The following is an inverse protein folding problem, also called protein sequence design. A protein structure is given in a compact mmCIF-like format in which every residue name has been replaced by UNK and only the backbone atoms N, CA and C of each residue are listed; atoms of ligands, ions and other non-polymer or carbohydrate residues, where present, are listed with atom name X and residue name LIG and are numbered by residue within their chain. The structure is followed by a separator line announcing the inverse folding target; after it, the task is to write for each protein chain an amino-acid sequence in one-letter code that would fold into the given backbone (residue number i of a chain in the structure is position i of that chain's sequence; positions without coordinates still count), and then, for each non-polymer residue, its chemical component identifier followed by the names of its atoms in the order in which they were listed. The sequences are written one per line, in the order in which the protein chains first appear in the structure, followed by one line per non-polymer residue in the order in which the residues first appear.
data_IF_345924304101
#
_entry.id   IF_345924304101
#
_cell.length_a   1.000
_cell.length_b   1.000
_cell.length_c   1.000
_cell.angle_alpha   90.00
_cell.angle_beta   90.00
_cell.angle_gamma   90.00
#
_symmetry.space_group_name_H-M   'P 1'
#
loop_
_entity.id
_entity.type
_entity.pdbx_description
1 polymer ?
#
# COMPACT_ATOMS: atom_id res chain seq x y z
N UNK A 1 38.49 -3.48 49.46
CA UNK A 1 38.42 -4.76 48.50
C UNK A 1 37.57 -3.87 47.50
N UNK A 2 38.25 -3.80 46.27
CA UNK A 2 38.19 -3.16 45.47
C UNK A 2 36.90 -3.23 44.70
N UNK A 3 36.29 -2.18 43.45
CA UNK A 3 34.94 -2.09 43.10
C UNK A 3 35.96 -2.76 41.36
N UNK A 4 34.96 -3.75 40.98
CA UNK A 4 35.51 -3.77 39.42
C UNK A 4 34.81 -2.73 38.48
N UNK A 5 35.78 -1.80 38.15
CA UNK A 5 35.50 -0.92 36.94
C UNK A 5 36.31 -2.02 35.96
N UNK A 6 34.55 -1.78 35.39
CA UNK A 6 34.60 -2.20 33.86
C UNK A 6 35.26 -1.54 33.27
N UNK A 7 36.23 -2.12 32.84
CA UNK A 7 37.39 -1.58 31.68
C UNK A 7 37.07 -1.16 30.27
N UNK A 8 36.06 0.03 30.07
CA UNK A 8 35.14 0.01 29.09
C UNK A 8 36.11 0.48 27.54
N UNK A 9 37.57 0.91 27.79
CA UNK A 9 38.04 0.81 26.79
C UNK A 9 38.86 -1.32 26.36
N UNK A 10 38.60 -1.69 27.21
CA UNK A 10 38.85 -3.71 27.20
C UNK A 10 37.85 -3.92 25.98
N UNK A 11 36.49 -3.34 26.79
CA UNK A 11 34.99 -3.52 25.87
C UNK A 11 35.22 -3.07 24.71
N UNK A 12 35.25 -1.93 24.19
CA UNK A 12 35.63 -1.53 22.49
C UNK A 12 36.60 -2.12 21.88
N UNK A 13 37.76 -2.26 22.43
CA UNK A 13 38.84 -3.12 22.03
C UNK A 13 38.24 -4.30 21.63
N UNK A 14 37.63 -5.39 23.22
CA UNK A 14 37.05 -6.31 22.25
C UNK A 14 35.60 -6.39 21.05
N UNK A 15 35.01 -5.52 20.88
CA UNK A 15 34.30 -5.08 20.01
C UNK A 15 34.78 -4.64 18.43
N UNK A 16 35.72 -4.19 18.84
CA UNK A 16 36.80 -3.74 17.61
C UNK A 16 37.43 -5.02 17.12
N UNK A 17 37.31 -6.34 17.89
CA UNK A 17 38.43 -7.36 17.80
C UNK A 17 37.65 -8.69 17.41
N UNK A 18 36.76 -9.08 18.21
CA UNK A 18 35.74 -9.95 17.95
C UNK A 18 34.61 -9.42 17.58
N UNK A 19 34.05 -8.54 17.81
CA UNK A 19 32.71 -7.98 17.05
C UNK A 19 33.01 -8.07 15.34
N UNK A 20 31.59 -8.47 15.06
CA UNK A 20 31.52 -8.23 13.68
C UNK A 20 31.60 -6.72 13.55
N UNK A 21 32.08 -6.46 12.45
CA UNK A 21 32.57 -4.76 12.19
C UNK A 21 30.87 -5.01 11.63
N UNK A 22 30.38 -3.53 12.17
CA UNK A 22 29.04 -3.65 11.53
C UNK A 22 29.30 -3.35 10.18
N UNK A 23 28.68 -4.48 9.84
CA UNK A 23 28.53 -4.07 8.03
C UNK A 23 28.20 -3.29 7.56
N UNK A 24 28.61 -2.04 7.02
CA UNK A 24 28.56 -0.98 6.42
C UNK A 24 26.84 -1.48 5.73
N UNK A 25 26.17 -1.45 6.31
CA UNK A 25 24.29 -2.02 5.91
C UNK A 25 24.52 -1.03 4.56
N UNK A 26 24.26 -1.70 3.21
CA UNK A 26 23.97 -0.82 1.84
C UNK A 26 22.46 -0.10 2.10
N UNK A 27 22.83 1.00 1.27
CA UNK A 27 21.35 1.71 1.15
C UNK A 27 20.07 0.64 1.77
N UNK A 28 19.21 1.24 2.58
CA UNK A 28 17.97 0.58 2.99
C UNK A 28 17.56 0.06 1.49
N UNK A 29 16.55 -1.49 1.75
CA UNK A 29 16.10 -2.32 1.15
C UNK A 29 15.11 -2.54 1.26
N UNK A 30 13.64 -2.71 0.73
CA UNK A 30 12.34 -3.23 1.26
C UNK A 30 12.49 -4.86 1.17
N UNK A 31 13.06 -5.21 0.43
CA UNK A 31 13.21 -7.00 -0.41
C UNK A 31 11.86 -7.24 -0.38
N UNK A 32 10.66 -6.44 -1.04
CA UNK A 32 9.44 -6.82 -1.93
C UNK A 32 10.19 -7.24 -3.14
N UNK A 33 10.90 -6.82 -3.91
CA UNK A 33 10.98 -6.71 -5.75
C UNK A 33 12.14 -8.26 -5.55
N UNK A 34 12.55 -8.04 -4.27
CA UNK A 34 13.56 -9.79 -4.72
C UNK A 34 12.57 -10.84 -4.14
N UNK A 35 11.76 -10.70 -3.12
CA UNK A 35 10.65 -11.65 -2.88
C UNK A 35 9.27 -11.90 -3.86
N UNK A 36 9.48 -10.67 -4.67
CA UNK A 36 7.99 -11.04 -5.51
C UNK A 36 9.38 -11.91 -7.13
N UNK A 37 10.21 -11.92 -7.15
CA UNK A 37 10.79 -12.51 -7.93
C UNK A 37 10.82 -13.83 -7.94
N UNK A 38 11.30 -14.33 -6.11
CA UNK A 38 11.72 -15.50 -6.09
C UNK A 38 10.41 -16.17 -5.92
N UNK A 39 9.06 -15.81 -5.76
CA UNK A 39 7.74 -16.23 -5.89
C UNK A 39 7.44 -16.09 -7.56
N UNK A 40 7.61 -15.50 -7.93
CA UNK A 40 7.29 -16.00 -9.61
C UNK A 40 8.25 -16.83 -10.22
N UNK A 41 9.31 -16.95 -9.30
CA UNK A 41 10.27 -17.81 -10.05
C UNK A 41 9.86 -19.34 -9.72
N UNK A 42 9.19 -19.33 -8.61
CA UNK A 42 8.81 -20.73 -7.85
C UNK A 42 7.50 -21.15 -8.27
N UNK A 43 6.81 -19.98 -8.78
CA UNK A 43 5.04 -20.05 -9.21
C UNK A 43 4.50 -21.55 -10.10
N UNK A 44 3.45 -21.93 -9.45
CA UNK A 44 2.61 -22.86 -10.00
C UNK A 44 1.32 -23.05 -11.03
N UNK A 45 1.01 -21.73 -10.07
CA UNK A 45 -0.56 -21.80 -10.18
C UNK A 45 -0.76 -19.87 -11.25
N UNK A 46 0.00 -19.22 -11.05
CA UNK A 46 0.15 -18.39 -11.65
C UNK A 46 1.80 -17.82 -12.82
N UNK A 47 0.77 -17.57 -14.05
CA UNK A 47 1.85 -17.44 -15.19
C UNK A 47 2.50 -16.24 -15.87
N UNK A 48 3.85 -15.81 -15.77
CA UNK A 48 3.66 -14.27 -17.13
C UNK A 48 3.74 -15.01 -18.37
N UNK A 49 3.20 -14.13 -19.18
CA UNK A 49 3.51 -13.93 -20.90
C UNK A 49 4.04 -13.07 -20.75
N UNK A 50 5.22 -12.88 -21.28
CA UNK A 50 6.31 -12.23 -21.87
C UNK A 50 6.33 -11.38 -23.39
N UNK A 51 5.16 -11.99 -23.87
CA UNK A 51 5.14 -11.80 -25.12
C UNK A 51 3.93 -10.28 -25.08
N UNK A 52 2.54 -10.74 -24.23
CA UNK A 52 2.20 -9.87 -24.29
C UNK A 52 2.36 -8.74 -22.72
N UNK A 53 3.72 -8.89 -22.14
CA UNK A 53 3.92 -8.01 -21.36
C UNK A 53 4.45 -6.79 -22.36
N UNK A 54 5.45 -7.39 -23.63
CA UNK A 54 5.86 -6.68 -24.06
C UNK A 54 5.13 -5.77 -25.19
N UNK A 55 3.74 -6.41 -25.49
CA UNK A 55 2.46 -5.56 -26.13
C UNK A 55 1.81 -4.34 -25.06
N UNK A 56 1.78 -4.98 -24.02
CA UNK A 56 1.00 -4.16 -23.02
C UNK A 56 2.20 -3.00 -22.49
N UNK A 57 3.27 -2.82 -22.92
CA UNK A 57 4.46 -2.05 -22.73
C UNK A 57 3.96 -0.82 -23.45
N UNK A 58 3.97 -0.70 -24.71
CA UNK A 58 3.38 -0.03 -25.74
C UNK A 58 2.44 0.50 -25.29
N UNK A 59 1.04 -0.32 -25.24
CA UNK A 59 -0.19 0.77 -25.27
C UNK A 59 0.09 1.37 -23.64
N UNK A 60 0.23 1.27 -22.36
CA UNK A 60 0.43 1.38 -21.40
C UNK A 60 1.62 2.67 -21.73
N UNK A 61 2.84 2.90 -22.25
CA UNK A 61 3.67 4.15 -22.42
C UNK A 61 2.48 5.25 -22.98
N UNK A 62 1.66 4.54 -24.48
CA UNK A 62 1.21 5.08 -25.20
C UNK A 62 0.41 6.34 -24.45
N UNK A 63 -0.74 5.27 -23.81
CA UNK A 63 -1.86 5.66 -22.92
C UNK A 63 -1.11 6.87 -22.06
N UNK A 64 -0.52 6.92 -20.93
CA UNK A 64 0.62 7.55 -20.17
C UNK A 64 0.54 8.40 -20.77
N UNK A 65 1.46 9.11 -22.27
CA UNK A 65 1.78 10.00 -22.48
C UNK A 65 0.72 10.71 -22.96
N UNK A 66 -0.13 10.27 -24.02
CA UNK A 66 -1.33 10.97 -24.49
C UNK A 66 -2.10 11.49 -22.92
N UNK A 67 -2.28 10.76 -22.03
CA UNK A 67 -2.83 11.72 -20.45
C UNK A 67 -2.13 12.53 -19.68
N UNK A 68 -0.77 12.52 -20.47
CA UNK A 68 0.46 13.87 -19.26
C UNK A 68 0.16 13.33 -17.95
N UNK A 69 0.41 11.77 -17.90
CA UNK A 69 -0.08 11.05 -16.48
C UNK A 69 1.10 11.30 -15.53
N UNK A 70 1.04 11.74 -14.45
CA UNK A 70 1.82 12.27 -13.93
C UNK A 70 1.55 12.18 -12.01
N UNK A 71 2.36 11.98 -11.08
CA UNK A 71 1.99 12.22 -9.61
C UNK A 71 1.05 13.58 -9.62
N UNK A 72 0.52 15.32 -10.09
CA UNK A 72 -0.48 15.27 -10.42
C UNK A 72 -1.90 14.53 -10.69
N UNK A 73 -2.17 14.02 -11.11
CA UNK A 73 -2.99 13.02 -11.01
C UNK A 73 -3.55 12.77 -9.62
N UNK A 74 -2.87 12.82 -8.56
CA UNK A 74 -2.83 12.42 -7.12
C UNK A 74 -3.71 13.39 -6.43
N UNK A 75 -3.60 14.63 -6.70
CA UNK A 75 -3.42 16.05 -5.90
C UNK A 75 -4.88 16.30 -6.85
N UNK A 76 -5.25 15.88 -8.22
CA UNK A 76 -6.26 16.31 -9.06
C UNK A 76 -7.68 15.91 -8.36
N UNK A 77 -7.71 14.62 -7.53
CA UNK A 77 -8.83 14.24 -7.23
C UNK A 77 -9.17 15.50 -6.31
N UNK A 78 -10.64 14.87 -6.37
CA UNK A 78 -11.83 16.02 -5.36
C UNK A 78 -11.54 15.84 -3.87
N UNK A 79 -11.40 14.72 -3.62
CA UNK A 79 -11.57 14.18 -2.42
C UNK A 79 -10.15 14.37 -1.68
N UNK A 80 -9.53 14.49 -2.42
CA UNK A 80 -7.76 14.33 -1.76
C UNK A 80 -7.26 15.57 -1.30
N UNK A 81 -6.49 15.47 -0.22
CA UNK A 81 -6.33 16.91 0.51
C UNK A 81 -5.31 17.48 -0.44
N UNK A 82 -5.73 19.34 -0.32
CA UNK A 82 -4.69 20.24 -1.33
C UNK A 82 -3.73 20.86 -0.92
N UNK A 83 -3.72 21.12 0.77
CA UNK A 83 -2.54 21.65 1.23
C UNK A 83 -1.85 20.84 1.07
N UNK A 84 -0.43 21.42 1.17
CA UNK A 84 1.19 21.11 0.75
C UNK A 84 1.87 21.43 2.49
N UNK A 85 0.91 20.56 3.74
CA UNK A 85 1.37 20.51 5.32
C UNK A 85 0.90 19.58 5.62
N UNK A 86 1.29 19.69 7.31
CA UNK A 86 1.11 18.39 8.22
C UNK A 86 -0.52 18.11 8.00
N UNK A 87 -1.32 18.68 8.00
CA UNK A 87 -2.48 18.10 8.18
C UNK A 87 -2.95 17.08 6.89
N UNK A 88 -2.01 16.98 5.88
CA UNK A 88 -1.96 16.49 4.25
C UNK A 88 -1.80 14.89 4.91
N UNK A 89 -0.17 15.54 5.36
CA UNK A 89 0.87 14.44 6.28
C UNK A 89 -0.35 13.36 6.63
N UNK A 90 -0.86 14.42 7.64
CA UNK A 90 -1.75 13.24 9.02
C UNK A 90 -3.01 12.37 8.03
N UNK A 91 -3.47 13.54 7.32
CA UNK A 91 -4.59 12.61 6.42
C UNK A 91 -4.33 11.39 5.80
N UNK A 92 -2.80 11.12 5.07
CA UNK A 92 -2.57 10.14 3.85
C UNK A 92 -2.15 9.07 4.96
N UNK A 93 -1.25 9.28 6.01
CA UNK A 93 -1.14 8.56 7.00
C UNK A 93 -2.36 7.76 7.00
N UNK A 94 -3.58 8.12 7.80
CA UNK A 94 -4.99 7.84 8.47
C UNK A 94 -5.53 6.86 6.97
N UNK A 95 -5.57 7.83 6.03
CA UNK A 95 -5.90 6.86 4.77
C UNK A 95 -5.82 5.11 4.55
N UNK A 96 -3.90 5.47 4.40
CA UNK A 96 -2.98 4.21 4.46
C UNK A 96 -3.43 3.08 5.56
N UNK A 97 -3.43 4.16 6.43
CA UNK A 97 -3.12 2.62 7.85
C UNK A 97 -4.93 2.35 7.56
N UNK A 98 -5.82 2.63 6.94
CA UNK A 98 -6.81 2.47 6.68
C UNK A 98 -7.41 1.59 5.40
N UNK A 99 -6.82 1.83 4.51
CA UNK A 99 -7.04 1.40 2.70
C UNK A 99 -6.67 -0.09 2.91
N UNK A 100 -7.29 -1.18 3.22
CA UNK A 100 -7.63 -2.39 2.41
C UNK A 100 -9.76 -2.98 3.32
N UNK A 101 -9.51 -4.00 2.19
CA UNK A 101 -10.47 -4.98 2.43
C UNK A 101 -11.90 -4.22 2.01
N UNK A 102 -11.73 -2.94 1.02
CA UNK A 102 -13.33 -2.58 0.18
C UNK A 102 -14.24 -3.39 -0.72
N UNK A 103 -13.75 -4.43 -0.63
CA UNK A 103 -14.78 -5.77 -1.61
C UNK A 103 -16.01 -6.08 -0.58
N UNK A 104 -17.29 -6.36 -1.42
CA UNK A 104 -18.54 -6.72 -0.83
C UNK A 104 -18.94 -8.00 -1.09
N UNK A 105 -19.71 -8.84 -0.73
CA UNK A 105 -20.40 -10.08 -1.33
C UNK A 105 -21.77 -9.52 -1.24
N UNK A 106 -22.52 -8.07 -1.26
CA UNK A 106 -23.24 -7.79 -1.52
C UNK A 106 -23.45 -7.56 -3.08
N UNK A 107 -24.56 -6.66 -3.58
CA UNK A 107 -25.04 -5.90 -4.38
C UNK A 107 -24.27 -4.14 -4.54
N UNK A 108 -24.07 -3.98 -5.87
CA UNK A 108 -23.86 -2.70 -6.00
C UNK A 108 -24.79 -1.69 -4.91
N UNK A 109 -26.06 -1.88 -4.96
CA UNK A 109 -26.48 -0.96 -4.71
C UNK A 109 -26.97 -1.72 -2.93
N UNK A 110 -26.65 -2.64 -2.41
CA UNK A 110 -26.66 -2.62 -0.84
C UNK A 110 -25.02 -2.67 -0.09
N UNK A 111 -23.80 -2.79 -1.07
CA UNK A 111 -22.35 -2.58 -0.45
C UNK A 111 -22.30 -1.49 0.27
N UNK A 112 -21.11 -1.33 1.09
CA UNK A 112 -20.73 -0.12 1.25
C UNK A 112 -20.68 0.98 0.85
N UNK A 113 -21.45 1.91 1.15
CA UNK A 113 -21.26 3.04 0.28
C UNK A 113 -21.42 4.25 1.35
N UNK A 114 -20.87 5.37 0.65
CA UNK A 114 -20.71 6.84 1.76
C UNK A 114 -21.13 7.90 0.76
N UNK A 115 -22.31 8.42 1.29
CA UNK A 115 -22.65 9.67 0.57
C UNK A 115 -22.53 11.00 1.54
N UNK A 116 -21.03 11.93 0.00
CA UNK A 116 -21.02 13.06 0.92
C UNK A 116 -21.04 13.88 -0.54
N UNK A 117 -21.00 15.20 -0.21
CA UNK A 117 -21.05 16.18 -1.10
C UNK A 117 -22.10 16.05 -2.22
N UNK A 118 -23.23 15.14 -2.16
CA UNK A 118 -24.32 14.65 -3.26
C UNK A 118 -23.86 13.43 -3.61
N UNK A 119 -22.84 13.15 -4.19
CA UNK A 119 -22.43 11.83 -4.73
C UNK A 119 -22.52 10.62 -3.35
N UNK A 120 -22.31 9.17 -4.28
CA UNK A 120 -22.15 8.09 -3.37
C UNK A 120 -20.88 7.36 -4.07
N UNK A 121 -20.13 7.29 -2.84
CA UNK A 121 -18.38 6.42 -2.92
C UNK A 121 -18.46 5.20 -2.29
N UNK A 122 -18.08 4.35 -2.85
CA UNK A 122 -17.13 3.43 -2.59
C UNK A 122 -16.24 2.81 -2.85
N UNK A 123 -15.69 2.08 -2.04
CA UNK A 123 -14.22 1.24 -2.09
C UNK A 123 -13.37 1.98 -1.34
N UNK A 124 -12.61 2.36 -2.23
CA UNK A 124 -11.22 3.25 -1.45
C UNK A 124 -11.68 5.05 -1.14
N UNK A 125 -12.83 5.06 -2.29
CA UNK A 125 -12.84 6.55 -2.35
C UNK A 125 -14.22 6.64 -1.25
N UNK A 126 -14.78 5.75 -0.64
CA UNK A 126 -15.76 5.56 0.52
C UNK A 126 -14.81 5.79 1.93
N UNK A 127 -13.44 5.24 1.91
CA UNK A 127 -12.48 5.78 2.92
C UNK A 127 -12.30 7.22 3.00
N UNK A 128 -12.14 7.55 1.47
CA UNK A 128 -11.59 8.81 1.49
C UNK A 128 -12.61 9.93 1.97
N UNK A 129 -13.69 9.63 1.23
CA UNK A 129 -14.89 10.27 1.75
C UNK A 129 -15.43 10.63 3.43
N UNK A 130 -15.14 9.15 3.98
CA UNK A 130 -15.45 9.15 5.49
C UNK A 130 -14.51 10.12 6.28
N UNK A 131 -13.08 9.98 6.15
CA UNK A 131 -11.96 11.03 6.32
C UNK A 131 -12.54 12.20 6.13
N UNK A 132 -12.58 13.09 5.15
CA UNK A 132 -13.37 14.06 4.79
C UNK A 132 -14.81 14.79 5.37
N UNK A 133 -15.62 13.98 5.37
CA UNK A 133 -16.75 13.84 6.29
C UNK A 133 -16.38 14.46 7.86
N UNK A 134 -15.76 13.54 8.54
CA UNK A 134 -15.31 13.27 9.62
C UNK A 134 -14.76 15.03 10.02
N UNK A 135 -13.94 14.89 9.36
CA UNK A 135 -13.00 16.64 9.63
C UNK A 135 -13.85 17.82 9.17
N UNK A 136 -14.91 17.70 8.45
CA UNK A 136 -16.06 18.82 8.44
C UNK A 136 -17.10 18.60 9.40
N UNK A 137 -17.10 17.80 9.88
CA UNK A 137 -17.52 17.44 11.22
C UNK A 137 -16.97 17.87 12.94
N UNK A 138 -15.51 18.64 12.50
CA UNK A 138 -14.67 19.01 13.66
C UNK A 138 -14.65 17.84 13.81
N UNK A 139 -14.41 16.87 13.54
CA UNK A 139 -13.93 15.14 14.67
C UNK A 139 -12.51 15.19 13.56
N UNK A 140 -11.49 15.50 14.51
CA UNK A 140 -10.12 15.51 14.13
C UNK A 140 -9.41 13.39 13.89
N UNK A 141 -10.61 13.25 13.00
CA UNK A 141 -10.16 11.56 13.01
C UNK A 141 -8.81 11.34 12.37
N UNK A 142 -7.82 12.41 11.96
CA UNK A 142 -6.53 12.31 11.25
C UNK A 142 -5.82 12.73 12.23
N UNK A 143 -6.11 13.12 13.43
CA UNK A 143 -4.58 13.19 14.47
C UNK A 143 -4.45 11.94 15.34
N UNK A 144 -3.65 11.44 15.79
CA UNK A 144 -2.78 10.78 16.53
C UNK A 144 -3.56 10.63 18.23
N UNK A 145 -3.25 11.85 18.22
CA UNK A 145 -3.49 12.55 19.77
C UNK A 145 -4.82 11.98 20.08
N UNK A 146 -5.86 12.01 18.75
CA UNK A 146 -7.31 11.79 18.87
C UNK A 146 -6.99 10.29 19.00
N UNK A 147 -6.78 9.83 18.68
CA UNK A 147 -6.93 8.02 18.78
C UNK A 147 -6.33 7.78 19.51
N UNK A 148 -5.56 8.43 20.52
CA UNK A 148 -4.91 7.43 21.81
C UNK A 148 -6.22 7.99 22.92
N UNK A 149 -7.15 9.03 23.06
CA UNK A 149 -7.70 9.38 23.78
C UNK A 149 -9.36 8.31 23.74
N UNK A 150 -9.27 7.89 24.86
CA UNK A 150 -10.50 6.64 24.84
C UNK A 150 -11.81 7.33 25.09
N UNK A 151 -12.62 8.85 25.65
CA UNK A 151 -13.03 9.54 25.57
C UNK A 151 -13.70 10.07 24.24
N UNK A 152 -13.08 10.67 23.34
CA UNK A 152 -13.47 11.34 22.38
C UNK A 152 -13.02 10.57 21.20
N UNK A 153 -12.39 9.05 21.00
CA UNK A 153 -12.54 8.35 19.92
C UNK A 153 -13.01 7.05 20.86
N UNK A 154 -14.25 7.10 21.11
CA UNK A 154 -14.88 6.03 21.91
C UNK A 154 -15.45 5.23 20.59
N UNK A 155 -16.14 4.12 20.67
CA UNK A 155 -16.43 2.59 19.83
C UNK A 155 -17.65 3.49 19.48
N UNK A 156 -18.34 4.15 19.70
CA UNK A 156 -19.82 4.94 19.29
C UNK A 156 -19.00 5.89 18.33
N UNK A 157 -18.47 6.77 18.87
CA UNK A 157 -18.18 8.09 17.62
C UNK A 157 -16.84 7.48 16.68
N UNK A 158 -16.57 6.17 16.40
CA UNK A 158 -15.75 5.71 15.36
C UNK A 158 -17.19 4.99 14.72
N UNK A 159 -17.54 4.18 14.96
CA UNK A 159 -19.09 4.01 14.99
C UNK A 159 -20.21 4.99 13.50
N UNK A 160 -20.47 5.63 14.30
CA UNK A 160 -20.89 7.29 13.43
C UNK A 160 -20.07 8.19 12.10
N UNK A 161 -18.97 8.04 12.74
CA UNK A 161 -17.84 8.52 11.67
C UNK A 161 -17.59 7.10 10.41
N UNK A 162 -17.99 6.12 10.81
CA UNK A 162 -18.02 5.41 9.78
C UNK A 162 -18.87 4.54 9.55
N UNK A 163 -20.62 5.65 10.12
CA UNK A 163 -21.16 4.86 9.25
C UNK A 163 -22.04 4.89 7.76
N UNK A 164 -22.01 3.79 7.08
CA UNK A 164 -22.92 4.09 5.92
C UNK A 164 -24.45 4.73 5.12
N UNK A 165 -24.23 4.58 3.97
CA UNK A 165 -25.30 5.23 3.35
C UNK A 165 -26.20 3.62 3.17
N UNK A 166 -25.80 2.75 3.39
CA UNK A 166 -26.27 1.27 3.17
C UNK A 166 -26.48 0.93 4.41
N UNK A 167 -27.03 -0.69 4.78
CA UNK A 167 -27.03 -1.37 5.46
C UNK A 167 -25.72 -2.21 5.87
N UNK A 168 -25.11 -2.19 5.05
CA UNK A 168 -23.25 -2.95 5.27
C UNK A 168 -22.55 -1.90 6.23
N UNK A 169 -21.94 -2.42 7.08
CA UNK A 169 -21.09 -1.98 8.25
C UNK A 169 -20.02 -1.61 6.97
N UNK A 170 -18.90 -0.99 7.37
CA UNK A 170 -17.99 -0.85 6.23
C UNK A 170 -16.97 -2.24 6.51
N UNK A 171 -16.35 -3.02 5.52
CA UNK A 171 -15.70 -4.11 6.04
C UNK A 171 -14.87 -4.23 6.87
N UNK A 172 -14.82 -5.11 7.67
CA UNK A 172 -13.58 -5.28 8.87
C UNK A 172 -13.41 -4.19 10.07
N UNK A 173 -14.61 -3.57 10.11
CA UNK A 173 -14.58 -2.07 10.98
C UNK A 173 -13.88 -2.21 12.25
N UNK A 174 -14.08 -3.80 12.89
CA UNK A 174 -13.49 -3.74 14.42
C UNK A 174 -11.86 -3.68 14.22
N UNK A 175 -10.65 -4.28 13.14
CA UNK A 175 -9.64 -4.36 12.86
C UNK A 175 -9.12 -2.94 12.75
N UNK A 176 -9.94 -2.25 11.95
CA UNK A 176 -9.76 -0.90 11.31
C UNK A 176 -9.32 -0.02 12.69
N UNK A 177 -10.42 -0.23 13.95
CA UNK A 177 -9.67 0.43 15.02
C UNK A 177 -9.29 0.31 15.62
N UNK A 178 -8.39 -1.48 15.67
CA UNK A 178 -7.27 -1.53 16.34
C UNK A 178 -6.16 -1.03 15.66
N UNK A 179 -6.39 -1.14 14.91
CA UNK A 179 -5.27 -0.54 13.57
C UNK A 179 -4.95 1.41 14.28
N UNK A 180 -6.03 1.67 14.41
CA UNK A 180 -6.02 3.36 14.91
C UNK A 180 -5.33 3.12 16.11
N UNK A 181 -6.06 2.58 16.97
CA UNK A 181 -5.47 2.29 18.51
C UNK A 181 -3.88 2.13 18.68
N UNK A 182 -3.42 1.06 17.68
CA UNK A 182 -2.10 0.53 17.58
C UNK A 182 -1.43 1.68 17.25
N UNK A 183 -1.59 2.00 16.09
CA UNK A 183 -0.93 3.24 15.23
C UNK A 183 -0.97 4.56 16.33
N UNK A 184 -1.71 5.05 17.16
CA UNK A 184 -1.90 6.47 18.21
C UNK A 184 -1.25 5.89 19.19
N UNK A 185 -1.08 4.72 19.77
CA UNK A 185 0.19 4.39 21.02
C UNK A 185 1.39 4.41 20.63
N UNK A 186 1.37 3.84 19.33
CA UNK A 186 2.98 3.76 18.57
C UNK A 186 3.56 5.17 18.57
N UNK A 187 2.38 6.08 18.03
CA UNK A 187 3.48 7.33 17.58
C UNK A 187 3.72 8.19 19.09
N UNK A 188 2.94 7.94 20.19
CA UNK A 188 3.03 8.45 21.27
C UNK A 188 3.98 8.22 22.02
N UNK A 189 4.29 6.91 22.04
CA UNK A 189 5.15 6.30 22.47
C UNK A 189 7.12 6.27 21.66
N UNK A 190 6.87 6.50 20.86
CA UNK A 190 8.06 6.45 19.72
C UNK A 190 8.76 7.59 18.92
N UNK A 191 7.30 7.97 18.67
CA UNK A 191 7.45 9.18 17.64
C UNK A 191 6.76 10.98 18.43
N UNK A 192 6.88 10.95 19.67
CA UNK A 192 6.36 12.15 19.95
C UNK A 192 4.78 12.76 19.86
N UNK A 193 4.15 11.49 19.50
CA UNK A 193 2.91 11.63 18.76
C UNK A 193 2.45 12.36 17.54
N UNK A 194 3.80 11.88 16.99
CA UNK A 194 3.99 13.06 15.06
C UNK A 194 3.99 11.56 14.43
N UNK A 195 3.33 12.14 12.89
CA UNK A 195 3.70 11.37 11.65
C UNK A 195 4.96 12.04 10.65
N UNK A 196 5.11 13.55 11.54
CA UNK A 196 6.21 14.12 11.11
C UNK A 196 7.47 13.20 11.34
N UNK A 197 7.56 13.29 12.64
CA UNK A 197 8.74 12.62 13.61
C UNK A 197 8.88 11.45 13.40
N UNK A 198 8.25 10.68 12.40
CA UNK A 198 8.46 8.97 11.81
C UNK A 198 8.73 9.19 10.52
N UNK A 199 8.40 10.20 9.88
CA UNK A 199 9.09 10.82 8.45
C UNK A 199 10.52 11.13 8.38
N UNK A 200 10.80 11.95 8.97
CA UNK A 200 12.05 12.99 9.29
C UNK A 200 13.11 12.14 9.70
N UNK A 201 12.59 10.75 10.95
CA UNK A 201 13.77 9.14 11.22
C UNK A 201 13.96 8.56 9.72
N UNK A 202 13.19 8.76 8.89
CA UNK A 202 13.69 7.78 7.74
C UNK A 202 14.64 8.88 6.79
N UNK A 203 14.78 10.16 6.97
CA UNK A 203 16.04 11.02 6.00
C UNK A 203 15.80 10.48 4.81
N UNK A 204 15.00 11.00 4.65
CA UNK A 204 14.64 11.00 2.77
C UNK A 204 14.54 9.65 1.91
N UNK A 205 14.91 8.38 3.01
CA UNK A 205 14.87 7.26 2.48
C UNK A 205 13.36 6.76 2.10
N UNK A 206 12.93 6.45 0.87
CA UNK A 206 11.34 5.65 0.99
C UNK A 206 11.60 4.08 1.31
N UNK A 207 12.58 3.34 0.90
CA UNK A 207 13.05 2.26 1.67
C UNK A 207 13.25 2.30 2.95
N UNK A 208 13.71 3.27 3.51
CA UNK A 208 13.85 3.37 5.04
C UNK A 208 12.66 3.84 5.48
N UNK A 209 11.74 4.47 5.23
CA UNK A 209 10.15 4.62 5.84
C UNK A 209 9.06 3.64 5.78
N UNK A 210 9.33 2.72 4.63
CA UNK A 210 8.27 1.37 4.56
C UNK A 210 9.15 0.65 5.60
N UNK A 211 10.60 0.21 5.55
CA UNK A 211 10.92 -0.72 6.74
C UNK A 211 10.84 -0.15 8.19
N UNK A 212 10.38 0.99 8.63
CA UNK A 212 10.56 1.77 9.40
C UNK A 212 9.15 1.70 10.71
N UNK A 213 8.62 1.52 9.26
CA UNK A 213 6.68 1.68 9.25
C UNK A 213 6.39 0.09 9.58
N UNK A 214 7.28 -0.73 8.70
CA UNK A 214 6.78 -2.37 8.90
C UNK A 214 7.64 -3.05 10.08
N UNK A 215 8.33 -2.24 10.58
CA UNK A 215 9.07 -2.97 11.97
C UNK A 215 8.31 -2.01 12.92
N UNK A 216 7.75 -0.78 13.31
CA UNK A 216 7.20 -0.33 14.19
C UNK A 216 5.82 -0.69 14.79
N UNK A 217 4.71 -0.44 12.94
CA UNK A 217 3.52 -0.83 13.55
C UNK A 217 3.27 -2.31 13.06
N UNK A 218 2.80 -2.95 13.28
CA UNK A 218 2.61 -4.46 13.35
C UNK A 218 1.32 -4.50 12.00
N UNK A 219 0.54 -3.78 12.22
CA UNK A 219 -0.81 -3.66 11.03
C UNK A 219 -0.31 -3.21 9.81
N UNK A 220 1.09 -2.62 9.69
CA UNK A 220 2.25 -2.34 8.42
C UNK A 220 2.88 -3.43 7.97
N UNK A 221 3.09 -4.20 8.89
CA UNK A 221 3.98 -5.30 8.25
C UNK A 221 3.18 -6.86 7.80
N UNK A 222 3.07 -6.40 6.30
CA UNK A 222 2.86 -7.18 5.39
C UNK A 222 3.84 -8.48 5.09
N UNK A 223 3.57 -9.73 5.49
CA UNK A 223 4.69 -10.42 5.45
C UNK A 223 4.00 -11.77 5.50
N UNK A 224 4.91 -12.77 4.96
CA UNK A 224 4.10 -14.18 4.52
C UNK A 224 4.97 -15.01 4.42
N UNK A 225 4.67 -16.73 4.26
CA UNK A 225 5.92 -17.31 4.31
C UNK A 225 5.36 -18.33 2.99
N UNK A 226 6.18 -17.85 1.77
CA UNK A 226 6.20 -18.98 0.52
C UNK A 226 7.21 -20.32 0.05
N UNK A 227 6.94 -20.89 0.24
CA UNK A 227 7.84 -22.16 -0.14
C UNK A 227 9.15 -22.16 1.05
N UNK A 228 8.52 -22.41 2.14
CA UNK A 228 9.39 -21.88 3.94
C UNK A 228 10.16 -20.92 3.44
N UNK A 229 10.34 -20.06 2.79
CA UNK A 229 10.99 -18.59 2.84
C UNK A 229 9.81 -17.53 3.25
N UNK A 230 10.55 -16.66 4.36
CA UNK A 230 9.37 -15.43 4.33
C UNK A 230 9.76 -14.83 3.53
N UNK A 231 8.33 -13.88 3.15
CA UNK A 231 8.76 -13.15 2.40
C UNK A 231 7.99 -11.83 2.84
N UNK A 232 8.30 -10.76 2.14
CA UNK A 232 7.12 -9.03 1.72
C UNK A 232 6.90 -8.75 0.92
N UNK A 233 5.54 -7.97 1.24
CA UNK A 233 4.95 -7.65 0.04
C UNK A 233 4.82 -5.98 0.45
N UNK A 234 4.45 -5.67 1.98
CA UNK A 234 4.34 -4.17 2.44
C UNK A 234 3.96 -3.38 1.72
N UNK A 235 2.54 -4.04 1.19
CA UNK A 235 1.53 -2.78 0.34
C UNK A 235 0.88 -1.63 1.27
N UNK A 236 0.80 -1.51 2.18
CA UNK A 236 -0.03 -0.37 2.93
C UNK A 236 1.16 0.54 3.27
N UNK A 237 2.49 -0.34 4.00
CA UNK A 237 3.49 1.07 3.92
C UNK A 237 4.27 1.53 2.52
N UNK A 238 4.25 1.02 1.06
CA UNK A 238 4.62 0.95 0.23
C UNK A 238 3.68 2.53 0.12
N UNK A 239 2.55 2.02 -0.07
CA UNK A 239 1.55 2.98 -0.80
C UNK A 239 1.22 4.44 0.03
N UNK A 240 1.60 4.31 1.27
CA UNK A 240 1.69 5.36 2.31
C UNK A 240 3.03 6.68 1.97
N UNK A 241 4.23 5.78 1.48
CA UNK A 241 5.85 6.78 0.52
C UNK A 241 4.70 7.19 -0.49
N UNK A 242 4.55 6.37 -1.35
CA UNK A 242 4.69 6.44 -3.12
C UNK A 242 2.68 7.82 -2.81
N UNK A 243 2.43 8.02 -1.79
CA UNK A 243 1.16 9.03 -1.52
C UNK A 243 1.48 10.13 -1.41
N UNK A 244 2.61 10.24 0.00
CA UNK A 244 3.41 11.49 0.50
C UNK A 244 4.14 11.90 -0.87
N UNK A 245 4.85 10.98 -1.94
CA UNK A 245 5.57 11.76 -2.90
C UNK A 245 4.85 12.23 -3.81
N UNK A 246 3.53 11.84 -4.37
CA UNK A 246 2.48 12.18 -4.94
C UNK A 246 1.66 13.67 -4.83
N UNK A 247 1.37 13.57 -3.51
CA UNK A 247 1.05 14.48 -2.65
C UNK A 247 1.58 16.08 -2.88
N UNK A 248 2.84 15.78 -2.29
CA UNK A 248 3.99 16.74 -2.43
C UNK A 248 4.79 17.09 -3.55
N UNK A 249 4.98 16.15 -4.67
CA UNK A 249 4.87 16.40 -5.98
C UNK A 249 6.80 16.15 -6.27
N UNK A 250 7.09 15.35 -5.21
CA UNK A 250 8.63 14.63 -4.78
C UNK A 250 9.19 16.16 -3.64
N UNK A 251 8.41 16.90 -3.49
CA UNK A 251 9.13 17.88 -2.51
C UNK A 251 8.98 17.78 -0.93
N UNK A 252 9.93 18.31 -0.10
CA UNK A 252 9.43 18.86 1.62
C UNK A 252 9.43 17.44 2.05
N UNK A 253 7.53 16.99 2.90
CA UNK A 253 7.27 15.68 3.21
C UNK A 253 7.47 14.62 2.16
N UNK A 254 7.16 14.98 0.59
CA UNK A 254 7.10 13.96 -0.29
C UNK A 254 8.50 13.93 -1.09
N UNK A 255 9.80 14.21 -0.38
CA UNK A 255 11.64 14.12 -1.24
C UNK A 255 11.96 12.78 -0.64
N UNK A 256 11.88 12.30 -2.08
CA UNK A 256 12.68 10.25 -0.98
C UNK A 256 13.95 10.86 -2.45
N UNK A 257 15.08 10.48 -2.05
CA UNK A 257 15.95 10.05 -2.52
C UNK A 257 16.40 8.88 -3.21
N UNK A 258 15.13 7.78 -3.05
CA UNK A 258 15.50 6.59 -3.42
C UNK A 258 14.15 6.05 -3.73
N UNK A 259 12.83 6.51 -4.72
CA UNK A 259 11.93 6.48 -4.45
C UNK A 259 11.35 5.42 -5.48
N UNK A 260 12.52 5.13 -6.20
CA UNK A 260 12.52 3.90 -7.11
C UNK A 260 12.46 2.76 -6.55
N UNK A 261 12.83 2.61 -5.27
CA UNK A 261 13.06 1.14 -5.00
C UNK A 261 11.27 1.12 -4.41
N UNK A 262 11.03 1.45 -4.48
CA UNK A 262 9.27 1.42 -4.21
C UNK A 262 8.36 0.18 -5.17
N UNK A 263 7.52 -0.48 -5.14
CA UNK A 263 7.21 -1.00 -6.06
C UNK A 263 5.85 -1.21 -6.10
N UNK A 264 4.89 -1.66 -7.51
CA UNK A 264 3.99 -1.59 -7.34
C UNK A 264 3.14 -2.16 -5.79
N UNK A 265 1.61 -2.07 -5.85
CA UNK A 265 1.50 -2.39 -4.70
C UNK A 265 0.37 -3.71 -4.56
N UNK A 266 0.51 -4.53 -4.03
CA UNK A 266 -0.06 -5.55 -4.19
C UNK A 266 -1.77 -6.26 -3.71
N UNK A 267 -2.16 -5.70 -4.31
CA UNK A 267 -3.35 -5.60 -3.98
C UNK A 267 -4.64 -6.46 -5.15
N UNK A 268 -5.80 -6.74 -4.93
CA UNK A 268 -6.60 -7.22 -5.59
C UNK A 268 -7.32 -6.58 -7.10
N UNK A 269 -6.56 -5.43 -7.10
CA UNK A 269 -7.13 -4.91 -8.48
C UNK A 269 -6.27 -4.71 -9.76
N UNK A 270 -5.07 -4.60 -9.62
CA UNK A 270 -3.68 -4.57 -10.34
C UNK A 270 -3.43 -6.30 -10.67
N UNK A 271 -3.71 -7.10 -10.14
CA UNK A 271 -3.88 -8.73 -10.73
C UNK A 271 -4.82 -8.69 -11.80
N UNK A 272 -6.10 -8.53 -11.49
CA UNK A 272 -7.54 -8.33 -12.69
C UNK A 272 -6.97 -7.47 -13.82
N UNK A 273 -6.38 -6.43 -13.50
CA UNK A 273 -6.17 -5.50 -15.09
C UNK A 273 -5.01 -6.30 -15.28
N UNK A 274 -3.98 -6.56 -14.95
CA UNK A 274 -2.78 -7.61 -15.70
C UNK A 274 -3.36 -8.71 -16.37
N UNK A 275 -4.53 -9.15 -15.48
CA UNK A 275 -4.74 -10.57 -16.06
C UNK A 275 -5.93 -9.86 -18.01
N UNK A 276 -6.43 -8.88 -17.41
CA UNK A 276 -6.92 -8.44 -19.05
C UNK A 276 -6.31 -7.99 -19.67
N UNK A 277 -5.14 -7.17 -19.51
CA UNK A 277 -3.93 -7.03 -20.65
C UNK A 277 -3.60 -8.72 -21.16
N UNK A 278 -3.42 -9.79 -20.45
CA UNK A 278 -2.81 -11.03 -20.79
C UNK A 278 -1.87 -11.45 -20.03
N UNK A 279 -0.97 -10.21 -19.27
CA UNK A 279 -0.04 -10.46 -18.79
C UNK A 279 0.17 -11.59 -17.65
N UNK A 280 -0.64 -11.87 -16.99
CA UNK A 280 -0.83 -12.94 -16.03
C UNK A 280 -1.57 -13.53 -15.83
N UNK A 281 -1.50 -14.99 -16.32
CA UNK A 281 -2.22 -16.06 -16.48
C UNK A 281 -2.80 -17.39 -14.94
N UNK A 282 -3.72 -17.30 -14.57
CA UNK A 282 -4.24 -18.46 -13.41
C UNK A 282 -4.11 -19.86 -14.33
N UNK A 283 -4.01 -20.78 -13.42
CA UNK A 283 -3.88 -22.55 -13.65
C UNK A 283 -5.50 -22.39 -13.30
N UNK A 284 -6.58 -23.39 -14.20
CA UNK A 284 -7.46 -23.15 -14.38
C UNK A 284 -8.27 -23.35 -13.06
N UNK A 285 -7.93 -24.50 -11.95
CA UNK A 285 -8.80 -24.30 -10.64
C UNK A 285 -8.59 -23.22 -10.09
N UNK A 286 -7.24 -22.21 -10.03
CA UNK A 286 -7.65 -20.91 -9.67
C UNK A 286 -8.34 -19.64 -10.32
N UNK A 287 -8.42 -20.00 -11.56
CA UNK A 287 -9.29 -19.02 -12.32
C UNK A 287 -10.76 -18.60 -11.89
N UNK A 288 -10.74 -20.76 -12.54
CA UNK A 288 -12.59 -20.99 -11.76
C UNK A 288 -13.08 -20.67 -10.39
N UNK A 289 -12.16 -20.34 -9.70
CA UNK A 289 -12.57 -19.96 -8.26
C UNK A 289 -12.28 -18.56 -7.99
N UNK A 290 -11.98 -17.71 -8.60
CA UNK A 290 -12.05 -16.45 -8.97
C UNK A 290 -13.37 -15.76 -9.87
N UNK A 291 -13.38 -16.70 -10.78
CA UNK A 291 -14.34 -16.31 -11.11
C UNK A 291 -16.21 -16.67 -10.56
N UNK A 292 -15.90 -17.52 -10.13
CA UNK A 292 -17.34 -17.90 -8.99
C UNK A 292 -17.35 -17.11 -7.26
N UNK A 293 -16.33 -16.20 -7.73
CA UNK A 293 -16.35 -14.88 -6.40
C UNK A 293 -15.92 -15.67 -4.64
N UNK A 294 -15.48 -17.03 -5.02
CA UNK A 294 -15.29 -17.53 -3.77
C UNK A 294 -14.04 -17.03 -3.46
N UNK A 295 -14.27 -16.70 -2.16
CA UNK A 295 -12.88 -16.78 -1.18
C UNK A 295 -11.13 -17.44 -0.75
N UNK A 296 -10.23 -16.94 -1.00
CA UNK A 296 -8.99 -17.15 -0.92
C UNK A 296 -8.70 -16.64 0.25
N UNK A 297 -8.02 -17.99 1.27
CA UNK A 297 -7.54 -17.27 2.26
C UNK A 297 -6.42 -16.78 2.20
N UNK A 298 -6.08 -15.57 3.58
CA UNK A 298 -4.83 -14.63 3.10
C UNK A 298 -3.81 -15.80 3.60
N UNK A 299 -2.74 -15.63 3.45
CA UNK A 299 -1.38 -16.37 2.96
C UNK A 299 -1.49 -17.79 2.47
N UNK A 300 -2.67 -18.08 1.64
CA UNK A 300 -2.68 -19.12 0.71
C UNK A 300 -2.11 -19.15 -0.06
N UNK A 301 -1.48 -19.93 -0.63
CA UNK A 301 -0.67 -20.28 -1.57
C UNK A 301 -0.47 -19.75 -3.16
N UNK A 302 -1.85 -19.38 -3.49
CA UNK A 302 -2.64 -18.47 -4.56
C UNK A 302 -2.62 -17.52 -4.69
N UNK A 303 -2.77 -16.91 -3.29
CA UNK A 303 -2.82 -15.46 -2.88
C UNK A 303 -1.29 -14.84 -3.05
N UNK A 304 -0.51 -15.81 -2.04
CA UNK A 304 1.14 -15.02 -2.48
C UNK A 304 1.27 -15.13 -3.60
N UNK A 305 1.05 -16.14 -4.36
CA UNK A 305 1.70 -16.30 -5.98
C UNK A 305 1.03 -14.69 -6.79
N UNK A 306 -0.24 -14.70 -6.90
CA UNK A 306 -1.20 -13.39 -7.45
C UNK A 306 -0.52 -12.36 -6.87
N UNK A 307 0.07 -12.10 -5.99
CA UNK A 307 0.31 -10.85 -5.41
C UNK A 307 2.03 -10.61 -5.73
N UNK A 308 2.97 -11.64 -5.69
CA UNK A 308 4.04 -11.93 -6.00
C UNK A 308 3.96 -11.84 -7.60
N UNK A 309 3.85 -12.51 -8.32
CA UNK A 309 3.53 -12.42 -9.45
C UNK A 309 2.96 -11.19 -10.14
N UNK A 310 2.08 -10.32 -9.54
CA UNK A 310 1.83 -9.49 -10.41
C UNK A 310 2.64 -7.67 -9.66
N UNK A 311 3.38 -8.33 -8.81
CA UNK A 311 4.35 -7.19 -8.74
C UNK A 311 5.36 -7.30 -9.72
N UNK A 312 5.93 -8.72 -9.70
CA UNK A 312 7.09 -8.74 -10.77
C UNK A 312 6.63 -8.50 -12.09
N UNK A 313 5.47 -8.81 -12.62
CA UNK A 313 5.10 -8.86 -13.46
C UNK A 313 5.02 -6.74 -14.39
N UNK A 314 4.68 -5.90 -13.38
CA UNK A 314 4.88 -4.84 -13.15
C UNK A 314 6.23 -4.24 -13.37
N UNK A 315 7.22 -5.14 -13.03
CA UNK A 315 8.45 -4.14 -12.92
C UNK A 315 9.06 -4.76 -14.10
N UNK A 316 8.58 -5.89 -15.11
CA UNK A 316 9.04 -6.39 -15.98
C UNK A 316 8.30 -5.32 -17.34
N UNK A 317 6.81 -5.03 -16.88
CA UNK A 317 6.34 -3.72 -17.76
C UNK A 317 7.15 -2.49 -17.48
N UNK A 318 8.17 -1.76 -16.60
CA UNK A 318 8.35 -1.24 -16.33
C UNK A 318 9.72 -0.79 -17.21
N UNK A 319 10.37 -2.11 -16.74
CA UNK A 319 11.89 -2.16 -17.72
C UNK A 319 11.20 -2.65 -19.30
N UNK A 320 10.34 -2.96 -19.86
CA UNK A 320 10.13 -2.88 -21.01
C UNK A 320 9.83 -1.51 -21.85
N UNK A 321 9.19 -0.84 -20.68
CA UNK A 321 8.56 0.85 -21.17
C UNK A 321 10.42 1.66 -21.22
N UNK A 322 10.51 1.47 -20.26
CA UNK A 322 12.32 2.23 -20.53
C UNK A 322 12.98 1.57 -21.79
N UNK A 323 12.90 0.11 -21.97
CA UNK A 323 13.89 0.00 -22.84
C UNK A 323 13.46 0.27 -24.52
N UNK A 324 11.84 0.60 -24.40
CA UNK A 324 11.38 1.13 -25.90
C UNK A 324 11.50 2.81 -25.72
N UNK A 325 11.54 3.50 -24.25
CA UNK A 325 11.86 4.51 -24.55
C UNK A 325 12.80 4.79 -22.91
N UNK A 326 14.16 5.21 -23.01
CA UNK A 326 14.75 5.05 -22.11
C UNK A 326 15.32 6.28 -21.08
N UNK A 327 14.22 7.75 -21.90
CA UNK A 327 13.74 8.97 -21.05
C UNK A 327 12.53 9.23 -20.47
N UNK A 328 11.77 7.64 -20.55
CA UNK A 328 10.80 8.47 -20.16
C UNK A 328 10.24 8.24 -18.95
N UNK A 329 9.89 9.07 -17.91
CA UNK A 329 9.30 9.62 -17.45
C UNK A 329 8.67 8.36 -15.87
N UNK A 330 8.74 7.19 -15.67
CA UNK A 330 7.97 6.33 -15.36
C UNK A 330 8.55 5.50 -13.99
N UNK A 331 8.02 4.97 -13.04
CA UNK A 331 8.33 4.37 -11.84
C UNK A 331 7.42 3.41 -11.84
N UNK A 332 7.33 2.20 -10.45
CA UNK A 332 5.98 1.04 -10.56
C UNK A 332 5.20 1.84 -10.09
N UNK A 333 5.24 3.65 -9.12
CA UNK A 333 4.01 3.88 -8.69
C UNK A 333 3.17 4.20 -9.92
N UNK A 334 3.37 5.10 -10.42
CA UNK A 334 3.19 5.61 -11.63
C UNK A 334 2.23 4.66 -12.29
N UNK A 335 2.93 3.29 -13.15
CA UNK A 335 2.19 2.61 -13.50
C UNK A 335 1.08 1.68 -12.65
N UNK A 336 1.49 1.94 -11.46
CA UNK A 336 0.72 0.92 -10.71
C UNK A 336 -0.80 2.14 -10.50
N UNK A 337 -0.74 3.39 -10.41
CA UNK A 337 -1.75 4.04 -10.71
C UNK A 337 -2.49 4.27 -11.59
N UNK A 338 -2.04 3.85 -13.04
CA UNK A 338 -2.19 4.11 -14.00
C UNK A 338 -3.58 2.81 -14.33
N UNK A 339 -2.58 2.06 -13.79
CA UNK A 339 -3.37 0.49 -14.09
C UNK A 339 -5.04 0.58 -13.39
N UNK A 340 -4.30 0.91 -12.63
CA UNK A 340 -6.01 1.65 -11.19
C UNK A 340 -7.03 2.11 -12.00
N UNK A 341 -6.30 3.55 -12.24
CA UNK A 341 -7.63 4.21 -12.91
C UNK A 341 -7.79 3.51 -14.11
N UNK A 342 -7.27 2.58 -14.84
CA UNK A 342 -7.88 1.71 -16.44
C UNK A 342 -8.33 0.73 -15.91
N UNK A 343 -8.27 0.31 -14.62
CA UNK A 343 -9.40 -0.53 -13.67
C UNK A 343 -10.69 -0.60 -13.75
N UNK A 344 -10.65 0.97 -13.07
CA UNK A 344 -11.97 1.98 -13.01
C UNK A 344 -12.54 2.07 -13.73
N UNK A 345 -12.02 2.41 -15.10
CA UNK A 345 -12.75 2.86 -16.38
C UNK A 345 -13.57 1.81 -16.65
N UNK A 346 -12.90 0.58 -16.96
CA UNK A 346 -13.36 -0.42 -17.61
C UNK A 346 -14.37 -0.94 -16.82
N UNK A 347 -14.22 -1.24 -15.35
CA UNK A 347 -15.51 -1.29 -14.48
C UNK A 347 -16.98 -0.87 -14.88
N UNK A 348 -16.71 0.45 -15.10
CA UNK A 348 -17.74 1.69 -15.61
C UNK A 348 -18.18 1.27 -17.04
N UNK A 349 -17.54 0.41 -17.72
CA UNK A 349 -18.06 0.12 -19.31
C UNK A 349 -18.33 -1.07 -19.26
N UNK A 350 -18.56 -1.71 -18.64
CA UNK A 350 -19.33 -3.34 -18.59
C UNK A 350 -18.18 -4.27 -19.39
N UNK A 351 -16.85 -4.03 -19.46
CA UNK A 351 -16.48 -5.03 -20.26
C UNK A 351 -16.23 -6.14 -19.33
N UNK A 352 -15.87 -7.13 -20.15
CA UNK A 352 -16.14 -8.99 -20.10
C UNK A 352 -14.01 -8.71 -19.32
N UNK A 353 -13.94 -8.76 -18.07
CA UNK A 353 -13.11 -8.88 -17.38
C UNK A 353 -12.88 -9.93 -16.21
N UNK A 354 -12.22 -10.71 -15.80
CA UNK A 354 -12.08 -11.79 -15.06
C UNK A 354 -12.57 -10.88 -13.08
N UNK A 355 -13.30 -11.23 -12.53
CA UNK A 355 -13.32 -10.25 -11.42
C UNK A 355 -12.09 -10.54 -10.35
N UNK A 356 -11.50 -9.61 -9.43
CA UNK A 356 -10.71 -9.53 -8.81
C UNK A 356 -10.32 -10.74 -7.60
N UNK A 357 -9.53 -11.42 -7.42
CA UNK A 357 -10.22 -12.48 -6.67
C UNK A 357 -10.32 -11.46 -5.02
N UNK A 358 -10.64 -12.53 -4.50
CA UNK A 358 -11.57 -12.18 -2.79
C UNK A 358 -10.13 -13.01 -1.69
N UNK A 359 -9.95 -11.79 -1.10
CA UNK A 359 -9.13 -12.52 0.00
C UNK A 359 -9.92 -11.43 1.32
N UNK A 360 -9.88 -11.67 2.42
CA UNK A 360 -10.30 -10.78 3.59
C UNK A 360 -9.39 -10.91 4.86
N UNK A 361 -8.15 -9.08 4.26
CA UNK A 361 -7.16 -9.14 5.23
C UNK A 361 -7.17 -7.64 5.86
N UNK A 362 -6.00 -7.70 6.27
CA UNK A 362 -5.86 -6.09 7.20
C UNK A 362 -4.75 -5.53 5.89
N UNK A 363 -4.55 -6.54 5.19
CA UNK A 363 -2.95 -6.07 4.32
C UNK A 363 -3.16 -5.63 2.71
N UNK A 364 -4.50 -5.84 2.71
CA UNK A 364 -4.97 -4.93 1.50
C UNK A 364 -6.42 -4.71 0.72
#
# INVERSE_FOLDING_TARGET
MSDDEVDHELLDLMRKHWGGGAKEEGPPETKVLENAQFICDNSMDVALDMRSTKVAAQLVLDEMEKREYSTRTWSEHELHPKAKDESTVNFIFTMDLLNFSFWSEKSDEERFAVVYKGKRWTGYWSLVAILQRALEQDIPITSPEFWVDEELCSDEVLRTVFSSGTDEEIPMFEQRMRCLREAGQILEEEFDGSVITLIEDANNSAAGLVNLIAEKFNCFRDEGRFENKKVRFLKRAQIFVADLWAAFDGEGYGEFNDIDKITMFADYRIPQMLHSLGIIWYCPPLENKVRRLETIESGHSWEMQIRGCSIWAVELLRKEILRLKPDAKVNAILIDFFLYDLAKEKEKEEADVIPHHRTRSIWY
#
